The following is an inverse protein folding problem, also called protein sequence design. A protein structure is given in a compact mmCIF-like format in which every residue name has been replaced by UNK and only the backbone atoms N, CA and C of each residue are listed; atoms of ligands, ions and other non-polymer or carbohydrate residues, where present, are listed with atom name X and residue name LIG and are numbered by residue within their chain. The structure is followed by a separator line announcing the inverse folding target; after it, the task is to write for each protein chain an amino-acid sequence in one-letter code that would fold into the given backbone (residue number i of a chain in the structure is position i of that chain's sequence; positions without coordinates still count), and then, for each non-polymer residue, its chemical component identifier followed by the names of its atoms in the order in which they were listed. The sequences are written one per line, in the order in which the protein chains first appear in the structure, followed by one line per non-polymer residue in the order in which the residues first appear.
data_IF_070471225980
#
_entry.id   IF_070471225980
#
_cell.length_a   1.000
_cell.length_b   1.000
_cell.length_c   1.000
_cell.angle_alpha   90.00
_cell.angle_beta   90.00
_cell.angle_gamma   90.00
#
_symmetry.space_group_name_H-M   'P 1'
#
loop_
_entity.id
_entity.type
_entity.pdbx_description
1 polymer ?
#
# COMPACT_ATOMS: atom_id res chain seq x y z
N UNK A 1 14.61 8.85 -21.18
CA UNK A 1 13.13 8.57 -20.87
C UNK A 1 13.19 7.08 -20.65
N UNK A 2 12.37 6.64 -20.10
CA UNK A 2 12.72 5.45 -19.82
C UNK A 2 12.96 4.64 -21.28
N UNK A 3 13.51 3.54 -21.50
CA UNK A 3 13.68 2.47 -22.63
C UNK A 3 12.83 1.53 -22.23
N UNK A 4 12.11 1.05 -23.57
CA UNK A 4 10.94 -0.28 -23.47
C UNK A 4 11.14 -1.01 -22.31
N UNK A 5 12.20 -1.61 -22.32
CA UNK A 5 12.08 -2.98 -21.34
C UNK A 5 12.46 -2.75 -20.17
N UNK A 6 12.82 -1.53 -19.45
CA UNK A 6 12.82 -0.49 -18.47
C UNK A 6 11.50 -0.29 -17.91
N UNK A 7 10.38 -0.09 -18.69
CA UNK A 7 9.42 0.03 -18.54
C UNK A 7 8.73 -1.16 -18.47
N UNK A 8 8.72 -1.55 -18.86
CA UNK A 8 7.54 -3.26 -18.97
C UNK A 8 8.51 -3.52 -18.06
N UNK A 9 9.82 -3.85 -17.33
CA UNK A 9 9.65 -4.31 -16.06
C UNK A 9 9.39 -3.67 -14.96
N UNK A 10 9.59 -2.28 -14.76
CA UNK A 10 9.04 -1.49 -13.93
C UNK A 10 6.99 -1.78 -13.34
N UNK A 11 6.46 -1.97 -14.85
CA UNK A 11 5.35 -2.39 -14.62
C UNK A 11 5.08 -3.55 -13.72
N UNK A 12 5.63 -4.14 -14.07
CA UNK A 12 5.47 -5.70 -13.81
C UNK A 12 5.92 -5.55 -12.16
N UNK A 13 7.28 -4.86 -12.02
CA UNK A 13 7.45 -4.87 -10.71
C UNK A 13 6.04 -4.12 -9.46
N UNK A 14 5.59 -3.20 -10.23
CA UNK A 14 4.59 -2.48 -9.29
C UNK A 14 3.50 -3.25 -9.51
N UNK A 15 3.31 -3.63 -10.32
CA UNK A 15 1.24 -4.59 -10.33
C UNK A 15 2.03 -6.06 -9.53
N UNK A 16 2.84 -7.10 -9.89
CA UNK A 16 3.22 -7.91 -8.72
C UNK A 16 3.17 -7.54 -7.23
N UNK A 17 3.78 -6.37 -7.40
CA UNK A 17 4.16 -5.61 -5.27
C UNK A 17 1.99 -5.37 -5.31
N UNK A 18 1.39 -4.85 -6.01
CA UNK A 18 0.06 -4.21 -5.76
C UNK A 18 -0.22 -5.23 -5.86
N UNK A 19 -0.83 -6.77 -6.29
CA UNK A 19 -1.22 -8.33 -6.54
C UNK A 19 -0.74 -8.74 -4.69
N UNK A 20 0.26 -8.66 -4.70
CA UNK A 20 0.77 -9.35 -3.05
C UNK A 20 0.81 -8.65 -2.23
N UNK A 21 0.27 -7.29 -2.24
CA UNK A 21 -0.49 -6.48 -0.65
C UNK A 21 -1.87 -6.96 -0.69
N UNK A 22 -2.50 -6.95 -1.69
CA UNK A 22 -4.06 -7.59 -2.31
C UNK A 22 -4.22 -8.39 -1.17
N UNK A 23 -3.65 -9.49 -1.63
CA UNK A 23 -3.27 -10.65 -1.74
C UNK A 23 -2.74 -11.54 0.13
N UNK A 24 -2.19 -10.77 0.59
CA UNK A 24 -1.75 -10.50 2.00
C UNK A 24 -2.63 -10.06 2.85
N UNK A 25 -3.58 -8.77 2.40
CA UNK A 25 -4.20 -8.14 3.16
C UNK A 25 -5.47 -9.08 3.38
N UNK A 26 -5.87 -9.62 2.05
CA UNK A 26 -7.28 -10.39 2.44
C UNK A 26 -7.01 -12.01 2.62
N UNK A 27 -5.61 -12.26 2.86
CA UNK A 27 -5.48 -13.50 4.00
C UNK A 27 -5.06 -13.37 5.36
N UNK A 28 -4.69 -12.08 5.30
CA UNK A 28 -4.55 -12.19 6.97
C UNK A 28 -5.76 -11.52 7.24
N UNK A 29 -7.03 -11.02 6.96
CA UNK A 29 -8.10 -10.59 6.92
C UNK A 29 -8.98 -11.55 7.31
N UNK A 30 -9.04 -12.54 5.60
CA UNK A 30 -10.31 -13.67 6.13
C UNK A 30 -10.56 -14.51 7.35
N UNK A 31 -10.16 -14.45 8.39
CA UNK A 31 -10.91 -14.69 9.61
C UNK A 31 -12.12 -13.81 9.87
N UNK A 32 -11.72 -12.17 10.20
CA UNK A 32 -12.20 -11.11 10.64
C UNK A 32 -13.07 -10.99 9.59
N UNK A 33 -13.23 -11.17 8.12
CA UNK A 33 -13.99 -10.75 7.31
C UNK A 33 -15.24 -12.16 6.90
N UNK A 34 -14.89 -12.83 7.57
CA UNK A 34 -15.89 -14.71 7.53
C UNK A 34 -17.08 -13.73 9.19
N UNK A 35 -16.41 -13.59 10.00
CA UNK A 35 -16.76 -13.81 11.42
C UNK A 35 -17.77 -12.50 11.13
N UNK A 36 -18.12 -11.35 9.93
CA UNK A 36 -18.79 -10.10 9.54
C UNK A 36 -19.45 -10.51 8.53
N UNK A 37 -19.55 -11.47 7.58
CA UNK A 37 -20.11 -12.03 6.44
C UNK A 37 -19.88 -11.03 5.05
N UNK A 38 -18.39 -11.07 5.04
CA UNK A 38 -17.80 -10.39 4.06
C UNK A 38 -18.49 -11.06 2.59
N UNK A 39 -19.21 -11.13 1.62
CA UNK A 39 -19.70 -11.55 0.51
C UNK A 39 -18.79 -11.21 -0.33
N UNK A 40 -18.30 -10.12 -0.54
CA UNK A 40 -17.19 -9.46 -1.95
C UNK A 40 -15.96 -9.98 -1.42
N UNK A 41 -15.48 -11.11 -0.57
CA UNK A 41 -14.31 -11.37 -0.30
C UNK A 41 -14.16 -12.70 -0.64
N UNK A 42 -13.70 -12.99 -1.70
CA UNK A 42 -13.60 -14.64 -2.26
C UNK A 42 -12.54 -15.49 -0.99
N UNK A 43 -11.79 -15.05 -0.24
CA UNK A 43 -11.36 -15.83 0.56
C UNK A 43 -12.22 -16.23 1.74
N UNK A 44 -12.83 -15.08 2.27
CA UNK A 44 -13.83 -14.94 2.71
C UNK A 44 -14.97 -16.22 2.74
N UNK A 45 -15.39 -16.30 1.32
CA UNK A 45 -16.79 -17.06 0.85
C UNK A 45 -16.13 -18.59 1.05
N UNK A 46 -14.79 -18.69 0.70
CA UNK A 46 -14.29 -19.90 0.81
C UNK A 46 -14.11 -20.33 -0.76
N UNK A 47 -14.18 -19.13 -1.72
CA UNK A 47 -13.69 -19.90 -3.33
C UNK A 47 -12.57 -19.63 -3.74
N UNK A 48 -11.46 -19.05 -2.61
CA UNK A 48 -9.81 -19.47 -2.79
C UNK A 48 -9.49 -19.71 -1.37
N UNK A 49 -8.27 -20.74 -1.40
CA UNK A 49 -8.19 -21.10 0.05
C UNK A 49 -6.92 -20.28 0.61
N UNK A 50 -7.17 -20.20 2.07
CA UNK A 50 -5.81 -18.89 2.71
C UNK A 50 -4.76 -19.57 2.30
N UNK A 51 -4.41 -20.75 1.76
CA UNK A 51 -2.97 -21.47 1.26
C UNK A 51 -2.64 -20.76 0.05
N UNK A 52 -3.79 -21.15 -0.85
CA UNK A 52 -3.62 -20.49 -2.23
C UNK A 52 -3.24 -18.84 -2.09
N UNK A 53 -4.27 -18.18 -1.56
CA UNK A 53 -3.63 -17.07 -1.33
C UNK A 53 -2.33 -16.58 -0.87
N UNK A 54 -2.14 -16.91 -0.20
CA UNK A 54 -0.84 -16.69 1.16
C UNK A 54 0.90 -17.17 0.16
N UNK A 55 0.64 -18.25 -0.91
CA UNK A 55 1.36 -18.85 -1.57
C UNK A 55 1.30 -17.60 -3.08
N UNK A 56 0.35 -17.83 -3.32
CA UNK A 56 0.29 -16.16 -4.49
C UNK A 56 0.94 -14.73 -3.96
N UNK A 57 0.57 -14.40 -2.80
CA UNK A 57 1.39 -12.84 -2.16
C UNK A 57 2.67 -13.37 -2.02
N UNK A 58 3.07 -14.36 -1.76
CA UNK A 58 4.96 -14.72 -1.68
C UNK A 58 5.45 -14.71 -2.97
N UNK A 59 4.81 -15.50 -3.85
CA UNK A 59 5.07 -15.67 -5.16
C UNK A 59 5.09 -14.28 -5.83
N UNK A 60 4.33 -13.57 -5.76
CA UNK A 60 4.34 -11.85 -6.39
C UNK A 60 4.84 -11.03 -5.77
N UNK A 61 5.25 -10.80 -4.30
CA UNK A 61 6.64 -10.24 -3.73
C UNK A 61 7.94 -10.72 -4.35
N UNK A 62 7.94 -11.80 -4.18
CA UNK A 62 9.29 -12.32 -5.40
C UNK A 62 9.66 -12.54 -6.39
N UNK A 63 8.18 -12.32 -7.00
CA UNK A 63 8.26 -11.61 -8.58
C UNK A 63 8.47 -10.12 -8.99
N UNK A 64 7.58 -8.96 -8.05
CA UNK A 64 8.41 -7.94 -7.88
C UNK A 64 9.44 -7.75 -7.66
N UNK A 65 10.16 -8.09 -6.64
CA UNK A 65 11.57 -8.06 -6.35
C UNK A 65 12.49 -8.60 -7.20
N UNK A 66 12.35 -9.28 -7.96
CA UNK A 66 12.76 -10.03 -9.03
C UNK A 66 12.98 -8.76 -10.27
N UNK A 67 11.51 -8.46 -10.85
CA UNK A 67 11.06 -7.58 -11.65
C UNK A 67 12.50 -6.32 -11.16
N UNK A 68 12.21 -5.78 -10.64
CA UNK A 68 13.18 -4.54 -9.65
C UNK A 68 14.90 -4.57 -9.78
N UNK A 69 14.73 -6.07 -9.48
CA UNK A 69 16.42 -6.34 -9.66
C UNK A 69 17.35 -5.72 -10.53
N UNK A 70 17.03 -6.25 -11.74
CA UNK A 70 17.42 -5.42 -13.48
C UNK A 70 17.62 -4.14 -13.41
N UNK A 71 16.76 -3.44 -12.70
CA UNK A 71 16.19 -1.85 -12.87
C UNK A 71 17.40 -1.09 -12.08
N UNK A 72 18.25 -1.52 -11.24
CA UNK A 72 19.63 -1.22 -10.32
C UNK A 72 18.84 -1.79 -9.09
N UNK A 73 20.25 -1.47 -8.21
CA UNK A 73 20.00 -1.44 -6.81
C UNK A 73 19.28 -0.65 -5.87
N UNK A 74 19.31 0.76 -6.11
CA UNK A 74 18.59 1.63 -5.76
C UNK A 74 16.85 1.27 -5.74
N UNK A 75 16.50 0.83 -7.13
CA UNK A 75 15.22 0.78 -7.31
C UNK A 75 14.48 -0.91 -6.36
N UNK A 76 15.60 -1.77 -6.53
CA UNK A 76 15.17 -2.94 -5.93
C UNK A 76 15.08 -2.51 -4.02
N UNK A 77 16.08 -1.59 -3.68
CA UNK A 77 15.74 -1.47 -2.12
C UNK A 77 14.62 -0.36 -2.20
N UNK A 78 14.30 0.64 -2.85
CA UNK A 78 12.94 1.48 -3.06
C UNK A 78 11.48 0.75 -2.50
N UNK A 79 11.94 -0.02 -3.98
CA UNK A 79 10.29 -1.11 -4.06
C UNK A 79 10.70 -2.40 -2.73
N UNK A 80 11.34 -2.69 -2.07
CA UNK A 80 11.57 -3.15 -1.14
C UNK A 80 11.22 -2.77 0.36
N UNK A 81 11.54 -1.49 0.37
CA UNK A 81 11.25 -0.43 1.61
C UNK A 81 9.18 -0.72 1.15
N UNK A 82 8.93 -0.05 -0.04
CA UNK A 82 7.69 0.16 -0.15
C UNK A 82 6.76 -0.90 0.02
N UNK A 83 7.09 -2.55 -0.19
CA UNK A 83 6.65 -3.51 0.01
C UNK A 83 6.62 -3.79 1.39
N UNK A 84 7.56 -3.55 2.12
CA UNK A 84 7.66 -3.85 3.62
C UNK A 84 6.89 -2.92 4.20
N UNK A 85 6.97 -1.80 3.96
CA UNK A 85 5.63 -0.63 4.71
C UNK A 85 4.41 -1.01 4.71
N UNK A 86 3.80 -1.76 2.90
CA UNK A 86 2.59 -2.48 2.98
C UNK A 86 2.21 -3.31 3.67
N UNK A 87 3.12 -4.57 3.74
CA UNK A 87 2.69 -5.71 4.59
C UNK A 87 2.86 -5.00 5.76
N UNK A 88 3.52 -4.27 6.63
CA UNK A 88 3.50 -4.44 7.77
C UNK A 88 2.14 -3.21 8.07
N UNK A 89 2.08 -2.11 7.74
CA UNK A 89 0.44 -2.43 7.81
C UNK A 89 -0.69 -3.19 7.50
N UNK A 90 -0.40 -4.09 6.31
CA UNK A 90 -1.55 -5.63 6.98
C UNK A 90 -1.34 -6.48 7.81
N UNK A 91 -0.24 -6.41 8.57
CA UNK A 91 0.49 -7.38 9.60
C UNK A 91 -0.42 -7.09 10.94
N UNK A 92 -0.76 -5.30 10.96
CA UNK A 92 -1.07 -5.02 12.13
C UNK A 92 -0.70 -3.87 12.22
N UNK A 93 0.14 -3.02 11.83
CA UNK A 93 0.19 -1.88 12.20
C UNK A 93 -1.44 -0.61 11.78
N UNK A 94 -2.19 -1.33 10.75
CA UNK A 94 -3.56 -0.80 10.90
C UNK A 94 -4.37 -0.21 11.66
N UNK A 95 -4.11 -1.04 12.83
CA UNK A 95 -5.04 -1.36 14.07
C UNK A 95 -4.22 -0.63 15.31
N UNK A 96 -3.44 0.35 15.03
CA UNK A 96 -2.35 1.43 15.56
C UNK A 96 -2.63 3.03 15.32
N UNK A 97 -2.42 3.74 16.52
CA UNK A 97 -1.95 4.93 15.93
C UNK A 97 -1.01 5.40 14.86
N UNK A 98 -0.37 4.48 14.64
CA UNK A 98 0.83 5.00 13.18
C UNK A 98 0.15 4.09 12.20
N UNK A 99 -0.84 3.56 12.43
CA UNK A 99 -1.81 3.22 10.45
C UNK A 99 -1.31 3.95 9.54
N UNK A 100 -1.34 5.26 9.62
CA UNK A 100 -0.79 5.99 8.58
C UNK A 100 0.46 6.20 8.08
N UNK A 101 1.32 5.73 9.19
CA UNK A 101 2.65 5.47 8.59
C UNK A 101 3.35 4.58 7.39
N UNK A 102 2.69 3.76 7.28
CA UNK A 102 3.02 2.76 6.11
C UNK A 102 2.58 3.80 5.10
N UNK A 103 1.43 4.31 4.60
CA UNK A 103 1.37 5.47 3.55
C UNK A 103 2.26 6.46 3.08
N UNK A 104 2.84 7.00 4.06
CA UNK A 104 3.83 8.24 4.60
C UNK A 104 4.69 7.98 3.48
N UNK A 105 5.05 6.27 4.13
CA UNK A 105 6.53 5.98 3.94
C UNK A 105 6.15 5.61 2.30
N UNK A 106 5.05 4.54 1.67
CA UNK A 106 4.71 3.69 0.33
C UNK A 106 4.42 4.98 -0.37
N UNK A 107 3.80 6.11 -0.18
CA UNK A 107 3.31 7.13 -1.39
C UNK A 107 4.85 7.79 -1.43
N UNK A 108 5.21 8.01 -0.26
CA UNK A 108 6.49 9.21 -0.18
C UNK A 108 7.31 8.90 -1.15
N UNK A 109 7.42 7.27 -1.17
CA UNK A 109 9.08 7.05 -1.71
C UNK A 109 8.44 6.57 -3.29
N UNK A 110 7.07 6.53 -3.63
CA UNK A 110 6.99 5.70 -4.95
C UNK A 110 7.20 6.50 -6.23
N UNK A 111 6.79 7.90 -6.10
CA UNK A 111 8.26 8.82 -7.08
C UNK A 111 9.29 8.26 -7.57
N UNK A 112 9.94 8.19 -6.91
CA UNK A 112 11.21 7.72 -6.81
C UNK A 112 11.89 6.05 -7.36
N UNK A 113 10.17 5.03 -7.45
CA UNK A 113 10.35 3.97 -8.28
C UNK A 113 10.81 4.22 -9.65
N UNK A 114 10.04 4.88 -10.25
CA UNK A 114 9.84 5.33 -11.60
C UNK A 114 11.45 6.35 -12.18
N UNK A 115 11.75 7.44 -11.10
CA UNK A 115 13.44 8.03 -11.53
C UNK A 115 14.53 6.92 -11.14
N UNK A 116 14.34 6.46 -10.11
CA UNK A 116 15.40 5.01 -10.13
C UNK A 116 15.17 3.77 -11.01
N UNK A 117 14.34 3.81 -11.97
CA UNK A 117 14.01 2.73 -13.09
C UNK A 117 15.11 3.42 -14.05
N UNK A 118 15.42 4.96 -14.06
CA UNK A 118 16.25 5.58 -15.12
C UNK A 118 17.77 4.97 -15.72
N UNK A 119 17.92 4.75 -16.75
CA UNK A 119 19.23 4.50 -17.25
C UNK A 119 20.59 5.28 -16.44
N UNK A 120 19.89 6.47 -15.83
CA UNK A 120 20.59 7.46 -15.22
C UNK A 120 19.87 7.42 -14.05
N UNK A 121 19.81 6.43 -13.04
CA UNK A 121 18.96 6.43 -11.70
C UNK A 121 18.68 7.60 -10.29
N UNK A 122 18.31 7.97 -10.47
CA UNK A 122 17.96 9.36 -9.23
C UNK A 122 16.91 9.15 -8.44
N UNK A 123 16.66 9.51 -7.26
CA UNK A 123 15.77 9.89 -6.28
C UNK A 123 15.01 11.15 -7.01
N UNK A 124 13.78 10.87 -6.44
CA UNK A 124 12.70 11.74 -6.84
C UNK A 124 13.06 13.09 -6.20
N UNK A 125 12.93 14.25 -6.72
CA UNK A 125 12.74 15.61 -5.98
C UNK A 125 12.09 15.48 -4.89
N UNK A 126 12.16 16.08 -3.68
CA UNK A 126 11.28 16.54 -2.51
C UNK A 126 10.27 16.77 -2.56
N UNK A 127 9.85 17.59 -3.42
CA UNK A 127 8.83 17.88 -3.79
C UNK A 127 7.46 16.24 -3.85
N UNK A 128 8.09 16.15 -4.62
CA UNK A 128 7.15 14.26 -5.12
C UNK A 128 7.26 13.45 -4.21
N UNK A 129 8.22 13.71 -3.12
CA UNK A 129 8.20 12.96 -1.82
C UNK A 129 7.25 13.51 -0.76
N UNK A 130 7.20 14.57 -0.95
CA UNK A 130 6.03 15.48 0.14
C UNK A 130 4.89 15.46 -0.50
N UNK A 131 4.37 15.76 -1.86
CA UNK A 131 3.21 15.73 -2.62
C UNK A 131 2.53 13.65 -2.44
N UNK A 132 3.48 12.75 -2.50
CA UNK A 132 3.21 11.52 -2.54
C UNK A 132 2.66 11.21 -1.33
N UNK A 133 3.65 11.39 0.14
CA UNK A 133 3.19 10.71 1.52
C UNK A 133 1.82 12.13 1.71
N UNK A 134 1.83 13.39 1.63
CA UNK A 134 0.76 13.75 1.69
C UNK A 134 -1.03 12.98 0.71
N UNK A 135 -0.70 12.88 0.26
CA UNK A 135 -1.51 12.16 -1.31
C UNK A 135 -1.86 10.67 -0.80
N UNK A 136 -0.81 9.53 -0.17
CA UNK A 136 -1.06 8.59 0.80
C UNK A 136 -1.46 8.74 2.23
N UNK A 137 -1.17 9.76 2.87
CA UNK A 137 -1.96 10.32 4.29
C UNK A 137 -3.16 10.47 3.77
N UNK A 138 -3.80 11.12 2.59
CA UNK A 138 -4.96 11.08 2.29
C UNK A 138 -6.16 10.11 2.22
N UNK A 139 -5.55 9.29 0.95
CA UNK A 139 -5.98 7.50 0.72
C UNK A 139 -6.28 7.19 1.96
N UNK A 140 -5.32 6.64 2.58
CA UNK A 140 -5.48 5.61 4.33
C UNK A 140 -6.50 6.42 4.93
N UNK A 141 -6.74 7.73 5.34
CA UNK A 141 -7.84 8.85 5.77
C UNK A 141 -9.10 8.31 5.33
N UNK A 142 -9.70 8.62 3.67
CA UNK A 142 -10.59 8.29 3.00
C UNK A 142 -10.62 6.78 3.00
N UNK A 143 -10.20 5.62 2.68
CA UNK A 143 -10.27 4.37 2.69
C UNK A 143 -11.07 3.98 4.06
N UNK A 144 -10.94 4.47 5.35
CA UNK A 144 -10.93 4.26 6.72
C UNK A 144 -12.30 4.42 6.69
N UNK A 145 -12.53 6.07 6.50
CA UNK A 145 -13.68 6.50 6.70
C UNK A 145 -15.05 5.59 6.75
N UNK A 146 -15.36 4.78 5.17
CA UNK A 146 -16.50 3.74 5.50
C UNK A 146 -16.69 2.63 6.17
N UNK A 147 -15.60 2.54 6.86
CA UNK A 147 -15.35 1.06 7.58
C UNK A 147 -15.15 1.69 8.85
N UNK A 148 -15.62 2.42 9.34
CA UNK A 148 -15.21 3.27 10.84
C UNK A 148 -15.72 2.48 11.91
N UNK A 149 -17.28 2.19 12.22
CA UNK A 149 -18.16 1.10 12.51
C UNK A 149 -18.05 -0.27 12.92
N UNK A 150 -17.68 -0.80 11.78
CA UNK A 150 -17.44 -2.35 11.30
C UNK A 150 -15.79 -2.53 11.91
N UNK A 151 -14.89 -1.75 11.79
CA UNK A 151 -13.33 -1.88 11.75
C UNK A 151 -13.53 -2.10 13.62
N UNK A 152 -14.12 -1.01 14.08
CA UNK A 152 -14.48 -0.97 15.99
C UNK A 152 -14.57 -2.11 16.31
N UNK A 153 -15.95 -2.20 15.46
CA UNK A 153 -16.25 -3.78 16.38
C UNK A 153 -15.62 -4.84 16.40
N UNK A 154 -14.45 -5.27 15.29
CA UNK A 154 -13.83 -6.15 14.93
C UNK A 154 -12.72 -5.85 15.68
N UNK A 155 -11.84 -5.02 16.38
CA UNK A 155 -10.72 -4.25 17.14
C UNK A 155 -9.93 -3.44 16.20
N UNK A 156 -10.20 -3.21 15.39
CA UNK A 156 -9.22 -2.31 14.27
C UNK A 156 -9.38 -0.55 14.54
N UNK A 157 -8.66 -0.37 15.48
CA UNK A 157 -8.61 0.97 16.09
C UNK A 157 -7.61 1.89 15.74
N UNK A 158 -7.54 2.00 14.09
CA UNK A 158 -6.16 2.81 13.79
C UNK A 158 -6.58 4.40 14.22
N UNK A 159 -5.58 5.21 13.44
CA UNK A 159 -5.31 6.91 13.53
C UNK A 159 -6.63 7.37 13.21
N UNK A 160 -7.50 6.98 12.28
CA UNK A 160 -8.82 7.97 11.80
C UNK A 160 -9.82 6.94 12.75
N UNK A 161 -10.03 6.11 12.85
CA UNK A 161 -10.75 5.93 14.07
C UNK A 161 -10.55 6.57 15.07
N UNK A 162 -9.75 6.69 15.65
CA UNK A 162 -9.07 7.79 16.73
C UNK A 162 -9.59 8.96 16.93
N UNK A 163 -9.56 9.53 15.81
CA UNK A 163 -9.83 10.65 15.65
C UNK A 163 -11.47 11.38 14.93
N UNK A 164 -11.83 10.17 14.67
CA UNK A 164 -13.93 10.07 14.44
C UNK A 164 -13.68 10.49 12.61
N UNK A 165 -15.02 10.53 12.39
CA UNK A 165 -15.19 10.79 11.20
C UNK A 165 -15.20 12.13 10.28
N UNK A 166 -15.48 13.19 11.13
CA UNK A 166 -15.67 14.25 10.96
C UNK A 166 -13.75 15.09 10.60
N UNK A 167 -12.79 14.57 11.86
CA UNK A 167 -11.79 15.42 11.68
C UNK A 167 -11.18 14.72 10.63
N UNK A 168 -11.35 13.21 10.78
CA UNK A 168 -10.78 12.30 9.45
C UNK A 168 -10.78 12.82 8.03
N UNK A 169 -12.27 12.82 7.80
CA UNK A 169 -12.42 13.61 6.59
C UNK A 169 -11.51 15.12 6.18
N UNK A 170 -11.77 15.89 7.71
CA UNK A 170 -11.07 16.93 7.02
C UNK A 170 -9.86 17.02 7.02
N UNK A 171 -9.31 16.26 7.68
CA UNK A 171 -7.36 15.81 7.47
C UNK A 171 -7.52 15.70 6.19
N UNK A 172 -8.30 14.40 5.81
CA UNK A 172 -8.09 13.73 4.24
C UNK A 172 -7.77 15.03 3.07
N UNK A 173 -9.38 15.85 2.92
CA UNK A 173 -9.01 16.69 2.67
C UNK A 173 -8.07 17.57 2.14
N UNK A 174 -7.28 18.04 3.61
CA UNK A 174 -6.52 19.17 3.49
C UNK A 174 -5.17 18.81 3.06
N UNK A 175 -5.11 17.46 3.07
CA UNK A 175 -4.02 16.68 2.83
C UNK A 175 -4.05 16.35 1.14
N UNK A 176 -5.14 16.22 0.61
CA UNK A 176 -5.66 16.17 -0.66
C UNK A 176 -5.39 17.77 -1.58
N UNK A 177 -5.38 18.50 -0.51
CA UNK A 177 -5.33 19.75 -1.42
C UNK A 177 -3.94 20.21 -1.03
N UNK A 178 -3.24 20.41 -0.17
CA UNK A 178 -1.82 20.15 0.17
C UNK A 178 -0.67 19.44 -0.69
N UNK A 179 -1.46 18.24 -1.28
CA UNK A 179 -0.50 17.39 -2.13
C UNK A 179 -0.90 17.88 -3.62
N UNK A 180 -1.64 19.18 -3.99
CA UNK A 180 -1.62 19.31 -5.14
C UNK A 180 -1.61 20.89 -5.42
N UNK A 181 -0.94 21.22 -4.82
CA UNK A 181 -0.11 22.94 -4.41
C UNK A 181 1.63 22.50 -4.28
N UNK A 182 2.04 21.42 -4.07
CA UNK A 182 3.67 20.98 -3.75
C UNK A 182 4.15 20.87 -5.35
#
# INVERSE_FOLDING_TARGET
GLDAWRLVLLTLAVFAGQVSIGLSNDAIDAPRDRAVGRADKPIARGDVSECTAWACAIGAVAGALAFSAPLGFGMLAAHAVFLASAWAYNAGLKATPFSIAPFLVSFGIFPSLATLALPDPRVAAAWGWIAGAALGAAVHLTNVLPDLDDDRRTGVVGLGHRMGARPTAVAAVLLLAAASVV
#
